data_IF_396889927332
#
_entry.id   IF_396889927332
#
_cell.length_a   1.000
_cell.length_b   1.000
_cell.length_c   1.000
_cell.angle_alpha   90.00
_cell.angle_beta   90.00
_cell.angle_gamma   90.00
#
_symmetry.space_group_name_H-M   'P 1'
#
loop_
_entity.id
_entity.type
_entity.pdbx_description
1 polymer ?
#
# COMPACT_ATOMS: atom_id res chain seq x y z
N UNK A 1 -24.76 -20.93 9.64
CA UNK A 1 -23.74 -21.44 8.40
C UNK A 1 -22.62 -22.60 9.44
N UNK A 2 -22.41 -23.74 9.44
CA UNK A 2 -21.60 -24.17 10.26
C UNK A 2 -19.67 -23.44 9.63
N UNK A 3 -18.85 -23.33 10.72
CA UNK A 3 -17.96 -22.51 10.94
C UNK A 3 -16.85 -22.75 9.66
N UNK A 4 -17.05 -21.60 8.74
CA UNK A 4 -15.61 -22.32 7.80
C UNK A 4 -14.93 -21.08 8.17
N UNK A 5 -13.78 -21.47 9.26
CA UNK A 5 -12.81 -20.64 9.49
C UNK A 5 -12.08 -20.56 7.86
N UNK A 6 -11.93 -19.46 7.68
CA UNK A 6 -11.44 -18.88 6.41
C UNK A 6 -9.62 -18.53 7.01
N UNK A 7 -9.34 -18.02 8.39
CA UNK A 7 -8.19 -17.61 8.59
C UNK A 7 -7.03 -18.88 8.94
N UNK A 8 -8.40 -19.95 9.26
CA UNK A 8 -7.57 -21.83 9.19
C UNK A 8 -7.52 -22.03 7.69
N UNK A 9 -8.25 -21.69 7.26
CA UNK A 9 -7.88 -22.14 5.61
C UNK A 9 -6.26 -21.67 4.75
N UNK A 10 -6.71 -20.58 5.17
CA UNK A 10 -5.31 -19.44 4.59
C UNK A 10 -3.95 -20.16 5.31
N UNK A 11 -4.22 -20.32 6.67
CA UNK A 11 -3.51 -20.71 7.31
C UNK A 11 -2.56 -21.94 6.88
N UNK A 12 -3.28 -22.82 6.45
CA UNK A 12 -2.98 -24.23 6.20
C UNK A 12 -2.17 -24.28 4.29
N UNK A 13 -3.53 -23.52 3.75
CA UNK A 13 -2.56 -22.91 2.49
C UNK A 13 -1.52 -22.26 2.49
N UNK A 14 -0.95 -21.46 3.15
CA UNK A 14 0.32 -20.42 3.26
C UNK A 14 1.33 -21.24 3.66
N UNK A 15 1.12 -22.83 4.99
CA UNK A 15 1.79 -23.19 5.38
C UNK A 15 2.35 -24.62 4.09
N UNK A 16 0.89 -25.23 3.45
CA UNK A 16 1.70 -26.19 2.08
C UNK A 16 2.24 -25.32 1.39
N UNK A 17 2.06 -24.38 0.48
CA UNK A 17 2.59 -23.25 -0.30
C UNK A 17 4.15 -22.95 0.34
N UNK A 18 4.44 -22.39 1.51
CA UNK A 18 5.47 -22.32 1.82
C UNK A 18 6.42 -23.56 2.45
N UNK A 19 5.98 -24.90 1.87
CA UNK A 19 6.78 -25.91 1.90
C UNK A 19 7.29 -26.39 0.54
N UNK A 20 6.59 -25.74 -0.63
CA UNK A 20 7.31 -25.42 -1.97
C UNK A 20 7.68 -24.22 -2.66
N UNK A 21 6.77 -23.31 -2.13
CA UNK A 21 7.10 -21.68 -2.72
C UNK A 21 6.91 -20.79 -2.28
N UNK A 22 6.60 -19.66 -2.34
CA UNK A 22 6.43 -18.18 -1.74
C UNK A 22 5.17 -17.38 -2.51
N UNK A 23 4.22 -17.11 -2.01
CA UNK A 23 2.86 -16.78 -2.83
C UNK A 23 2.58 -15.22 -2.26
N UNK A 24 3.29 -13.97 -2.84
CA UNK A 24 3.04 -13.35 -2.31
C UNK A 24 1.87 -12.44 -1.88
N UNK A 25 0.65 -12.94 -3.07
CA UNK A 25 -0.43 -12.88 -2.79
C UNK A 25 -1.66 -13.82 -1.73
N UNK A 26 -1.28 -14.48 -1.09
CA UNK A 26 -1.42 -15.25 0.22
C UNK A 26 -0.81 -14.40 1.18
N UNK A 27 0.28 -14.29 1.16
CA UNK A 27 0.83 -13.83 1.80
C UNK A 27 1.24 -11.97 2.29
N UNK A 28 0.44 -11.56 1.85
CA UNK A 28 -0.41 -10.25 1.59
C UNK A 28 -2.06 -10.35 2.30
N UNK A 29 -2.30 -11.53 2.49
CA UNK A 29 -3.16 -11.43 3.23
C UNK A 29 -3.26 -11.78 4.65
N UNK A 30 -2.69 -10.44 5.10
CA UNK A 30 -2.16 -11.51 6.42
C UNK A 30 -3.75 -11.96 7.38
N UNK A 31 -3.54 -12.96 8.21
CA UNK A 31 -3.98 -13.67 9.20
C UNK A 31 -4.54 -12.88 10.07
N UNK A 32 -4.16 -11.91 10.62
CA UNK A 32 -4.65 -11.54 11.70
C UNK A 32 -5.87 -10.06 11.59
N UNK A 33 -5.72 -9.85 10.22
CA UNK A 33 -6.62 -8.85 9.47
C UNK A 33 -8.28 -9.80 9.34
N UNK A 34 -7.21 -11.39 8.70
CA UNK A 34 -8.54 -12.14 8.35
C UNK A 34 -9.51 -12.18 9.77
N UNK A 35 -9.38 -12.79 10.09
CA UNK A 35 -9.79 -12.50 11.82
C UNK A 35 -10.73 -11.79 12.33
N UNK A 36 -9.87 -10.40 11.92
CA UNK A 36 -10.69 -9.25 12.09
C UNK A 36 -11.82 -9.41 11.35
N UNK A 37 -11.88 -9.68 10.31
CA UNK A 37 -12.86 -8.97 9.35
C UNK A 37 -13.89 -10.54 9.22
N UNK A 38 -13.65 -11.94 9.67
CA UNK A 38 -14.60 -12.98 10.10
C UNK A 38 -15.33 -12.21 11.50
N UNK A 39 -14.19 -11.54 12.69
CA UNK A 39 -14.86 -10.81 13.68
C UNK A 39 -16.05 -9.94 13.57
N UNK A 40 -16.30 -9.34 12.66
CA UNK A 40 -16.97 -7.84 11.87
C UNK A 40 -18.17 -8.93 11.13
N UNK A 41 -18.37 -9.76 10.99
CA UNK A 41 -19.41 -10.67 10.08
C UNK A 41 -20.80 -10.36 10.41
N UNK A 42 -20.72 -9.33 11.45
CA UNK A 42 -22.44 -9.16 11.83
C UNK A 42 -22.40 -7.42 10.81
N UNK A 43 -21.80 -7.29 10.10
CA UNK A 43 -21.65 -5.90 9.33
C UNK A 43 -21.77 -7.29 7.43
N UNK A 44 -23.42 -7.10 6.86
CA UNK A 44 -23.58 -7.43 5.58
C UNK A 44 -22.30 -7.29 4.27
N UNK A 45 -21.48 -6.08 4.32
CA UNK A 45 -20.31 -5.83 3.60
C UNK A 45 -19.39 -6.83 4.09
N UNK A 46 -19.09 -6.48 5.35
CA UNK A 46 -17.95 -7.58 5.30
C UNK A 46 -18.20 -9.20 5.16
N UNK A 47 -19.38 -9.69 5.37
CA UNK A 47 -19.79 -10.67 5.58
C UNK A 47 -19.95 -10.95 4.06
N UNK A 48 -20.34 -10.76 3.24
CA UNK A 48 -20.06 -10.47 2.03
C UNK A 48 -19.16 -10.78 1.22
N UNK A 49 -17.28 -9.97 1.98
CA UNK A 49 -15.98 -9.83 1.91
C UNK A 49 -15.49 -11.10 2.08
N UNK A 50 -15.89 -11.59 2.76
CA UNK A 50 -15.45 -12.54 3.87
C UNK A 50 -16.01 -14.11 2.82
N UNK A 51 -17.38 -14.31 2.59
CA UNK A 51 -17.81 -14.65 1.61
C UNK A 51 -17.05 -15.24 0.29
N UNK A 52 -17.00 -13.70 -0.30
CA UNK A 52 -16.09 -13.86 -1.64
C UNK A 52 -14.56 -14.51 -1.70
N UNK A 53 -14.04 -13.83 -0.48
CA UNK A 53 -12.91 -14.53 -0.66
C UNK A 53 -12.42 -16.01 -0.34
N UNK A 54 -13.59 -16.32 0.30
CA UNK A 54 -13.68 -17.86 0.36
C UNK A 54 -14.22 -18.59 -0.59
N UNK A 55 -14.71 -18.03 -1.59
CA UNK A 55 -15.09 -18.26 -2.63
C UNK A 55 -14.11 -18.36 -3.94
N UNK A 56 -13.08 -17.60 -3.77
CA UNK A 56 -11.94 -17.22 -4.41
C UNK A 56 -11.02 -19.04 -4.06
N UNK A 57 -10.82 -18.88 -2.90
CA UNK A 57 -9.41 -19.33 -2.06
C UNK A 57 -10.16 -21.02 -1.58
N UNK A 58 -11.29 -21.17 -1.44
CA UNK A 58 -11.31 -22.68 -0.72
C UNK A 58 -11.05 -24.03 -1.67
N UNK A 59 -10.75 -23.30 -3.43
CA UNK A 59 -10.31 -24.87 -4.42
C UNK A 59 -9.00 -24.81 -4.69
N UNK A 60 -8.40 -23.70 -4.17
CA UNK A 60 -6.45 -23.15 -4.53
C UNK A 60 -5.84 -23.92 -4.10
N UNK A 61 -4.98 -24.25 -4.87
CA UNK A 61 -3.94 -25.23 -4.74
C UNK A 61 -2.31 -24.46 -4.72
N UNK A 62 -1.19 -24.99 -4.93
CA UNK A 62 0.02 -24.74 -4.27
C UNK A 62 0.33 -23.48 -5.83
N UNK A 63 -0.01 -23.83 -6.47
CA UNK A 63 0.24 -23.19 -7.75
C UNK A 63 0.11 -21.79 -8.53
N UNK A 64 0.07 -20.92 -9.16
CA UNK A 64 -0.20 -19.03 -9.08
C UNK A 64 -1.52 -19.67 -10.22
N UNK A 65 -2.62 -18.65 -8.97
CA UNK A 65 -3.94 -18.99 -9.26
C UNK A 65 -4.66 -17.15 -9.93
N UNK A 66 -5.03 -16.82 -10.46
CA UNK A 66 -5.43 -15.61 -10.88
C UNK A 66 -6.78 -14.95 -10.14
N UNK A 67 -7.34 -15.76 -9.14
CA UNK A 67 -8.62 -15.65 -8.55
C UNK A 67 -7.80 -15.39 -7.26
N UNK A 68 -6.62 -15.45 -6.96
CA UNK A 68 -6.11 -14.85 -5.48
C UNK A 68 -5.63 -12.97 -5.73
N UNK A 69 -5.90 -13.09 -7.00
CA UNK A 69 -5.98 -11.37 -6.93
C UNK A 69 -7.17 -10.97 -6.22
N UNK A 70 -8.35 -11.73 -7.05
CA UNK A 70 -9.70 -10.92 -7.13
C UNK A 70 -10.09 -11.28 -5.15
N UNK A 71 -8.88 -12.21 -4.58
CA UNK A 71 -9.12 -12.76 -3.20
C UNK A 71 -8.71 -12.06 -2.65
N UNK A 72 -7.42 -10.95 -2.79
CA UNK A 72 -6.84 -10.13 -2.65
C UNK A 72 -7.35 -8.77 -2.71
N UNK A 73 -8.20 -8.70 -3.61
CA UNK A 73 -9.08 -6.90 -3.88
C UNK A 73 -10.19 -6.79 -3.03
N UNK A 74 -10.79 -7.87 -2.50
CA UNK A 74 -11.86 -8.26 -1.55
C UNK A 74 -11.33 -8.24 -0.65
N UNK A 75 -10.64 -8.80 0.22
CA UNK A 75 -9.39 -8.35 1.06
C UNK A 75 -9.17 -6.65 1.76
N UNK A 76 -8.70 -6.30 0.35
CA UNK A 76 -8.08 -5.41 0.94
C UNK A 76 -9.11 -4.10 1.15
N UNK A 77 -10.01 -4.19 0.59
CA UNK A 77 -11.74 -3.42 0.09
C UNK A 77 -12.25 -3.32 1.60
N UNK A 78 -12.46 -4.80 2.13
CA UNK A 78 -12.91 -4.92 3.38
C UNK A 78 -11.96 -4.68 4.73
N UNK A 79 -10.49 -4.30 4.72
CA UNK A 79 -9.96 -3.88 5.84
C UNK A 79 -9.94 -2.66 5.54
N UNK A 80 -9.71 -1.73 4.69
CA UNK A 80 -9.70 -0.16 4.24
C UNK A 80 -11.16 -0.11 4.87
N UNK A 81 -12.49 -0.85 4.67
CA UNK A 81 -13.72 -0.89 5.17
C UNK A 81 -13.65 -0.44 6.80
N UNK A 82 -13.01 -1.70 7.29
CA UNK A 82 -12.92 -1.62 8.94
C UNK A 82 -12.19 -0.72 9.55
N UNK A 83 -11.00 -0.47 8.87
CA UNK A 83 -10.18 0.96 9.77
C UNK A 83 -10.97 2.05 9.53
N UNK A 84 -11.90 2.56 8.60
CA UNK A 84 -12.37 3.79 8.33
C UNK A 84 -13.95 3.77 9.27
N UNK A 85 -14.46 2.85 9.61
CA UNK A 85 -15.07 2.18 10.72
C UNK A 85 -15.05 2.21 12.03
N UNK A 86 -13.93 2.04 12.51
CA UNK A 86 -12.91 1.89 13.22
C UNK A 86 -12.79 3.34 14.03
N UNK A 87 -12.69 4.43 13.13
CA UNK A 87 -12.24 5.98 13.50
C UNK A 87 -13.88 6.69 12.93
N UNK A 88 -14.77 6.19 12.11
CA UNK A 88 -15.77 6.90 11.73
C UNK A 88 -17.10 5.69 11.75
N UNK A 89 -17.86 5.63 12.85
CA UNK A 89 -18.74 4.80 13.01
C UNK A 89 -19.83 4.24 11.73
N UNK A 90 -19.86 5.84 11.48
CA UNK A 90 -21.04 6.00 10.07
C UNK A 90 -20.44 5.80 9.01
N UNK A 91 -19.34 5.46 8.61
CA UNK A 91 -18.18 5.16 7.40
C UNK A 91 -19.30 3.94 6.64
N UNK A 92 -19.23 4.14 5.19
CA UNK A 92 -20.39 3.32 4.53
C UNK A 92 -19.85 3.31 3.03
N UNK A 93 -20.65 2.22 2.77
CA UNK A 93 -20.04 1.49 1.25
C UNK A 93 -21.05 2.50 0.15
N UNK A 94 -20.22 3.25 -1.09
CA UNK A 94 -21.52 3.43 -1.72
C UNK A 94 -22.00 2.31 -2.87
N UNK A 95 -23.35 2.45 -2.71
CA UNK A 95 -23.58 0.82 -3.79
C UNK A 95 -23.53 1.40 -5.09
N UNK A 96 -23.12 0.54 -5.91
CA UNK A 96 -22.76 -0.05 -7.33
C UNK A 96 -23.64 0.65 -8.16
N UNK A 97 -23.89 1.53 -8.53
CA UNK A 97 -24.24 1.89 -10.02
C UNK A 97 -24.34 2.32 -11.32
N UNK A 98 -25.31 2.84 -12.15
CA UNK A 98 -24.63 3.36 -13.65
C UNK A 98 -23.63 4.37 -13.26
N UNK A 99 -23.64 5.19 -12.70
CA UNK A 99 -22.79 6.08 -12.05
C UNK A 99 -21.63 5.60 -11.75
N UNK A 100 -20.46 5.98 -12.16
CA UNK A 100 -19.31 5.70 -11.58
C UNK A 100 -19.15 6.73 -10.10
N UNK A 101 -18.86 6.07 -8.96
CA UNK A 101 -18.69 6.64 -7.38
C UNK A 101 -17.32 6.07 -6.97
N UNK A 102 -17.24 7.51 -6.35
CA UNK A 102 -16.21 6.23 -5.01
C UNK A 102 -16.54 5.10 -4.66
N UNK A 103 -15.59 4.83 -3.91
CA UNK A 103 -15.84 3.29 -3.05
C UNK A 103 -16.93 3.72 -1.52
N UNK A 104 -16.39 4.72 -0.94
CA UNK A 104 -16.89 4.66 0.25
C UNK A 104 -17.17 6.64 0.62
N UNK A 105 -18.44 6.43 1.54
CA UNK A 105 -18.86 7.89 1.80
C UNK A 105 -18.68 8.05 3.44
N UNK A 106 -17.89 8.47 3.96
CA UNK A 106 -17.41 9.26 5.82
C UNK A 106 -18.43 10.31 6.15
N UNK A 107 -18.78 10.05 6.46
CA UNK A 107 -19.86 11.24 7.32
C UNK A 107 -19.13 11.51 8.61
N UNK A 108 -18.92 12.68 9.23
CA UNK A 108 -18.17 12.45 10.84
C UNK A 108 -18.65 14.31 11.15
N UNK A 109 -18.95 14.28 12.55
CA UNK A 109 -18.84 15.58 13.58
C UNK A 109 -17.09 16.01 13.49
N UNK A 110 -17.23 17.27 13.71
CA UNK A 110 -16.62 18.27 13.80
C UNK A 110 -16.99 19.31 14.33
N UNK A 111 -16.05 20.26 15.15
CA UNK A 111 -16.29 21.67 15.86
C UNK A 111 -15.35 23.07 15.45
N UNK A 112 -16.25 23.71 14.71
CA UNK A 112 -15.42 24.58 14.52
C UNK A 112 -15.84 26.03 15.67
N UNK A 113 -14.81 26.22 16.49
CA UNK A 113 -15.03 27.21 17.72
C UNK A 113 -16.11 26.71 18.74
N UNK A 114 -16.29 25.45 18.60
CA UNK A 114 -17.87 25.41 19.62
C UNK A 114 -19.38 25.28 18.68
N UNK A 115 -18.77 25.09 17.63
CA UNK A 115 -20.01 25.36 16.73
C UNK A 115 -19.74 23.66 16.09
N UNK A 116 -20.77 22.99 16.07
CA UNK A 116 -20.86 21.37 15.69
C UNK A 116 -20.98 21.44 14.12
N UNK A 117 -20.10 20.68 13.02
CA UNK A 117 -20.43 21.15 11.70
C UNK A 117 -20.00 19.43 11.38
N UNK A 118 -21.21 19.03 10.52
CA UNK A 118 -21.37 17.64 9.68
C UNK A 118 -19.93 17.55 8.67
N UNK A 119 -19.50 17.24 8.58
CA UNK A 119 -18.56 16.97 7.20
C UNK A 119 -18.94 15.49 6.60
N UNK A 120 -18.16 15.44 4.97
CA UNK A 120 -18.77 14.27 4.66
C UNK A 120 -17.32 14.52 3.55
N UNK A 121 -16.58 13.24 3.80
CA UNK A 121 -15.52 12.48 2.78
C UNK A 121 -15.70 12.02 2.21
N UNK A 122 -15.50 11.34 0.98
CA UNK A 122 -15.48 10.37 -0.44
C UNK A 122 -14.16 9.83 -0.75
N UNK A 123 -14.23 8.39 -0.43
CA UNK A 123 -12.95 7.67 -0.51
C UNK A 123 -12.72 6.80 -1.85
N UNK A 124 -12.24 6.85 -2.70
CA UNK A 124 -11.94 5.98 -3.64
C UNK A 124 -10.72 4.93 -3.55
N UNK A 125 -10.83 3.84 -3.41
CA UNK A 125 -9.68 2.80 -2.79
C UNK A 125 -9.28 2.60 -4.48
N UNK A 126 -7.68 2.26 -4.26
CA UNK A 126 -6.94 1.45 -5.32
C UNK A 126 -6.09 0.44 -4.15
N UNK A 127 -6.15 -0.58 -4.62
CA UNK A 127 -5.06 -1.70 -4.46
C UNK A 127 -3.91 -1.82 -5.35
N UNK A 128 -3.14 -1.47 -5.27
CA UNK A 128 -1.82 -1.75 -5.88
C UNK A 128 -1.17 -3.35 -6.04
N UNK A 129 -1.16 -4.03 -7.43
CA UNK A 129 -0.74 -5.23 -7.75
C UNK A 129 0.71 -5.24 -8.18
N UNK A 130 1.59 -6.13 -8.75
CA UNK A 130 3.08 -6.05 -9.12
C UNK A 130 2.92 -5.24 -10.09
N UNK A 131 4.09 -4.48 -10.66
CA UNK A 131 4.31 -4.21 -12.12
C UNK A 131 3.42 -4.97 -13.32
N UNK A 132 4.14 -5.82 -13.84
CA UNK A 132 3.90 -7.00 -14.20
C UNK A 132 2.82 -7.82 -14.06
N UNK A 133 2.28 -7.60 -12.81
CA UNK A 133 0.55 -8.54 -13.03
C UNK A 133 1.08 -9.84 -12.44
N UNK A 134 0.15 -11.00 -13.23
CA UNK A 134 0.44 -12.02 -13.00
C UNK A 134 2.37 -12.67 -13.71
N UNK A 135 2.42 -12.03 -14.56
CA UNK A 135 4.03 -12.78 -14.94
C UNK A 135 5.20 -12.66 -13.51
N UNK A 136 5.65 -10.92 -12.70
CA UNK A 136 6.21 -11.12 -11.73
C UNK A 136 5.81 -12.12 -10.66
N UNK A 137 4.48 -12.41 -10.02
CA UNK A 137 3.92 -13.55 -9.22
C UNK A 137 4.63 -14.95 -9.47
N UNK A 138 3.98 -15.41 -10.87
CA UNK A 138 4.82 -16.59 -11.07
C UNK A 138 6.49 -16.38 -11.32
N UNK A 139 7.24 -15.69 -11.76
CA UNK A 139 8.16 -15.68 -11.30
C UNK A 139 8.78 -15.67 -9.98
N UNK A 140 8.66 -15.14 -9.57
CA UNK A 140 8.43 -14.78 -7.81
C UNK A 140 8.50 -16.50 -7.37
N UNK A 141 7.26 -17.41 -7.80
CA UNK A 141 7.35 -18.45 -6.95
C UNK A 141 8.46 -19.75 -8.01
N UNK A 142 8.40 -18.95 -9.06
CA UNK A 142 9.50 -20.33 -9.86
C UNK A 142 10.65 -20.06 -9.11
N UNK A 143 11.66 -18.87 -8.77
CA UNK A 143 12.25 -18.52 -8.19
C UNK A 143 12.66 -19.18 -6.55
N UNK A 144 11.70 -19.04 -6.08
CA UNK A 144 11.09 -19.85 -4.54
C UNK A 144 11.31 -21.41 -4.72
N UNK A 145 10.73 -22.02 -5.72
CA UNK A 145 10.84 -23.53 -6.07
C UNK A 145 12.18 -23.98 -6.31
N UNK A 146 12.68 -22.91 -7.46
CA UNK A 146 14.40 -23.38 -7.19
C UNK A 146 15.47 -23.01 -6.39
N UNK A 147 14.94 -21.93 -5.25
CA UNK A 147 15.60 -22.00 -3.89
C UNK A 147 15.67 -23.36 -3.44
N UNK A 148 13.87 -23.79 -3.44
CA UNK A 148 13.76 -25.16 -2.39
C UNK A 148 14.12 -26.09 -2.74
N UNK A 149 14.50 -26.33 -3.90
CA UNK A 149 15.33 -27.51 -4.77
C UNK A 149 16.90 -27.41 -4.58
N UNK A 150 17.81 -25.77 -4.45
CA UNK A 150 18.87 -25.82 -4.17
C UNK A 150 19.32 -26.46 -2.51
N UNK A 151 18.34 -25.72 -1.43
CA UNK A 151 17.92 -26.55 -0.44
C UNK A 151 18.43 -27.90 0.18
N UNK A 152 17.20 -28.06 -0.31
CA UNK A 152 17.24 -30.00 -0.51
C UNK A 152 18.80 -30.40 -1.42
N UNK A 153 19.08 -30.02 -2.61
CA UNK A 153 20.48 -30.60 -2.67
C UNK A 153 21.59 -30.27 -1.96
N UNK A 154 21.74 -29.03 -0.74
CA UNK A 154 22.68 -29.05 -0.15
C UNK A 154 22.60 -29.76 0.89
N UNK A 155 21.48 -29.98 1.82
CA UNK A 155 20.94 -31.46 3.02
C UNK A 155 21.26 -32.52 2.29
N UNK A 156 21.07 -32.99 0.92
CA UNK A 156 21.45 -33.93 0.82
C UNK A 156 22.25 -34.48 0.25
N UNK A 157 23.57 -33.60 0.14
CA UNK A 157 24.90 -33.11 -0.01
C UNK A 157 25.62 -33.74 1.36
N UNK A 158 24.68 -32.95 2.58
CA UNK A 158 25.40 -33.83 3.94
C UNK A 158 25.72 -32.11 4.45
N UNK A 159 25.22 -31.02 3.88
CA UNK A 159 25.39 -29.87 4.37
C UNK A 159 24.91 -29.21 5.94
N UNK A 160 25.55 -29.18 6.84
CA UNK A 160 25.47 -28.55 8.20
C UNK A 160 24.36 -27.78 8.38
N UNK A 161 24.57 -26.72 7.33
CA UNK A 161 23.56 -25.39 6.74
C UNK A 161 23.30 -25.22 5.73
N UNK A 162 22.10 -25.16 5.56
CA UNK A 162 21.84 -24.76 3.90
C UNK A 162 20.71 -23.67 3.83
N UNK A 163 21.31 -23.00 2.57
CA UNK A 163 20.55 -21.56 2.75
C UNK A 163 20.54 -21.59 1.00
N UNK A 164 18.96 -21.03 1.18
CA UNK A 164 18.23 -20.56 -0.34
C UNK A 164 18.11 -18.84 -0.62
N UNK A 165 18.33 -18.29 -1.40
CA UNK A 165 17.89 -17.06 -1.40
C UNK A 165 17.13 -17.13 -2.81
N UNK A 166 15.86 -16.08 -3.28
CA UNK A 166 15.45 -15.41 -4.36
C UNK A 166 14.69 -14.06 -3.79
N UNK A 167 14.35 -13.17 -4.87
CA UNK A 167 14.14 -12.20 -4.95
C UNK A 167 12.85 -11.80 -4.87
N UNK A 168 12.21 -10.80 -4.36
CA UNK A 168 10.66 -10.18 -4.38
C UNK A 168 11.00 -8.59 -4.99
N UNK A 169 10.62 -8.33 -6.10
CA UNK A 169 10.85 -7.50 -6.87
C UNK A 169 9.61 -6.77 -7.30
N UNK A 170 8.69 -5.90 -6.70
CA UNK A 170 7.17 -5.70 -7.08
C UNK A 170 6.82 -4.72 -8.07
N UNK A 171 7.94 -3.73 -8.11
CA UNK A 171 7.68 -2.77 -8.58
C UNK A 171 8.58 -2.73 -9.94
N UNK A 172 10.00 -3.59 -10.16
CA UNK A 172 10.51 -4.53 -11.09
C UNK A 172 9.51 -4.61 -12.35
N UNK A 173 10.38 -4.52 -13.86
CA UNK A 173 9.30 -5.44 -14.66
C UNK A 173 10.67 -6.02 -15.67
N UNK A 174 10.17 -7.40 -15.83
CA UNK A 174 11.35 -8.29 -15.82
C UNK A 174 12.38 -8.03 -17.78
N UNK A 175 12.94 -8.13 -17.18
CA UNK A 175 14.43 -7.83 -18.23
C UNK A 175 15.03 -6.29 -17.51
N UNK A 176 14.56 -5.62 -17.08
CA UNK A 176 15.32 -4.19 -17.00
C UNK A 176 16.78 -4.45 -16.18
N UNK A 177 17.85 -3.47 -16.23
CA UNK A 177 19.40 -3.62 -15.64
C UNK A 177 19.30 -2.67 -14.20
N UNK A 178 18.69 -2.10 -13.96
CA UNK A 178 18.91 -0.98 -12.78
C UNK A 178 17.52 -1.45 -11.63
N UNK A 179 17.82 -2.05 -11.18
CA UNK A 179 16.57 -2.65 -10.16
C UNK A 179 16.87 -2.32 -8.58
N UNK A 180 17.18 -0.51 -8.50
CA UNK A 180 16.91 -0.55 -7.47
C UNK A 180 17.02 1.09 -7.39
N UNK A 181 17.00 1.39 -8.79
CA UNK A 181 16.85 3.28 -8.89
C UNK A 181 15.65 4.01 -8.24
N UNK A 182 16.07 4.86 -7.18
CA UNK A 182 14.87 5.21 -6.30
C UNK A 182 13.89 5.93 -7.39
N UNK A 183 14.44 6.91 -8.36
CA UNK A 183 13.81 7.12 -9.50
C UNK A 183 13.07 6.48 -9.99
N UNK A 184 13.14 5.26 -10.46
CA UNK A 184 12.44 4.23 -11.17
C UNK A 184 11.11 3.77 -10.16
N UNK A 185 11.32 3.70 -8.46
CA UNK A 185 10.60 3.16 -8.01
C UNK A 185 9.25 4.44 -7.92
N UNK A 186 9.85 5.48 -7.99
CA UNK A 186 8.74 7.04 -7.79
C UNK A 186 7.72 6.85 -9.20
N UNK A 187 8.43 6.62 -10.03
CA UNK A 187 7.66 6.87 -11.58
C UNK A 187 7.03 5.76 -11.55
N UNK A 188 7.37 4.36 -11.50
CA UNK A 188 6.37 3.37 -11.33
C UNK A 188 5.37 2.93 -10.82
N UNK A 189 5.21 3.74 -9.30
CA UNK A 189 4.23 3.96 -8.82
C UNK A 189 2.99 4.98 -9.51
N UNK A 190 3.54 6.50 -9.56
CA UNK A 190 3.15 7.07 -10.28
C UNK A 190 2.15 6.82 -11.33
N UNK A 191 3.02 5.82 -12.36
CA UNK A 191 2.18 5.65 -13.19
C UNK A 191 1.01 4.34 -13.35
N UNK A 192 1.72 3.23 -12.34
CA UNK A 192 0.55 2.36 -11.84
C UNK A 192 -0.74 2.98 -11.33
N UNK A 193 -0.39 4.21 -10.11
CA UNK A 193 -1.57 4.56 -10.16
C UNK A 193 -2.61 5.37 -10.69
N UNK A 194 -2.00 6.35 -11.86
CA UNK A 194 -2.00 6.82 -13.12
C UNK A 194 -3.36 6.00 -13.71
N UNK A 195 -2.77 4.37 -14.30
CA UNK A 195 -3.77 3.57 -15.26
C UNK A 195 -4.72 2.98 -14.12
N UNK A 196 -4.85 3.82 -13.01
CA UNK A 196 -6.32 2.92 -12.19
C UNK A 196 -6.84 4.35 -11.67
N UNK A 197 -6.62 5.87 -11.97
CA UNK A 197 -7.67 6.85 -11.50
C UNK A 197 -8.65 7.42 -12.87
N UNK A 198 -9.86 6.85 -12.35
CA UNK A 198 -10.90 7.39 -13.37
C UNK A 198 -11.28 8.86 -12.44
N UNK A 199 -11.36 10.05 -13.61
CA UNK A 199 -11.96 11.28 -12.82
C UNK A 199 -13.31 11.13 -12.21
N UNK A 200 -14.01 10.72 -13.26
CA UNK A 200 -15.64 10.31 -12.82
C UNK A 200 -15.99 9.71 -11.43
N UNK A 201 -14.46 9.19 -10.59
CA UNK A 201 -15.17 8.72 -9.23
C UNK A 201 -14.12 9.87 -7.95
N UNK A 202 -14.36 10.94 -9.10
CA UNK A 202 -13.95 12.20 -8.10
C UNK A 202 -14.73 13.53 -8.43
N UNK A 203 -16.04 13.15 -8.37
CA UNK A 203 -16.99 14.40 -8.45
C UNK A 203 -17.00 15.39 -7.55
N UNK A 204 -17.06 14.63 -6.54
CA UNK A 204 -17.21 16.17 -5.01
C UNK A 204 -15.88 16.50 -5.28
N UNK A 205 -15.98 17.42 -4.20
CA UNK A 205 -15.05 18.32 -3.73
C UNK A 205 -14.28 18.01 -2.82
N UNK A 206 -14.28 17.23 -1.92
CA UNK A 206 -14.06 16.34 -0.96
C UNK A 206 -13.87 14.71 -0.94
N UNK A 207 -13.67 14.56 -2.24
CA UNK A 207 -13.00 13.05 -3.29
C UNK A 207 -11.74 13.10 -2.90
N UNK A 208 -11.18 11.92 -2.09
CA UNK A 208 -9.64 11.52 -1.90
C UNK A 208 -9.34 10.35 -2.45
N UNK A 209 -8.01 10.12 -2.62
CA UNK A 209 -7.55 8.69 -3.03
C UNK A 209 -6.86 8.00 -2.00
N UNK A 210 -7.45 6.89 -1.90
CA UNK A 210 -6.67 5.47 -0.73
C UNK A 210 -6.27 4.77 -1.64
N UNK A 211 -4.49 4.50 -1.42
CA UNK A 211 -3.72 3.46 -1.77
C UNK A 211 -3.63 2.35 -0.76
N UNK A 212 -3.84 1.05 -1.18
CA UNK A 212 -3.18 0.26 -0.54
C UNK A 212 -1.89 -0.41 -1.34
N UNK A 213 -0.75 -0.49 -0.59
CA UNK A 213 0.50 -0.56 -1.24
C UNK A 213 0.97 -2.54 -0.55
N UNK A 214 0.19 -2.66 0.37
CA UNK A 214 0.65 -4.43 0.91
C UNK A 214 1.35 -5.25 -0.04
N UNK A 215 0.68 -5.41 -1.24
CA UNK A 215 1.79 -5.84 -2.21
C UNK A 215 2.95 -5.46 -2.75
N UNK A 216 3.02 -4.28 -2.75
CA UNK A 216 4.56 -3.53 -2.91
C UNK A 216 5.79 -3.45 -1.80
N UNK A 217 4.83 -3.60 -0.57
CA UNK A 217 5.85 -3.57 0.65
C UNK A 217 6.37 -1.72 0.67
N UNK A 218 5.76 -1.29 0.27
CA UNK A 218 6.36 0.04 0.46
C UNK A 218 5.40 1.16 0.98
N UNK A 219 5.85 2.06 1.53
CA UNK A 219 5.59 2.87 2.90
C UNK A 219 5.41 2.18 4.15
N UNK A 220 5.84 3.32 4.89
CA UNK A 220 5.92 2.18 6.53
C UNK A 220 6.95 3.00 7.42
N UNK A 221 7.85 3.70 6.36
CA UNK A 221 8.65 4.63 7.12
C UNK A 221 8.43 5.99 6.87
N UNK A 222 8.11 7.06 8.19
CA UNK A 222 7.64 8.33 7.75
C UNK A 222 8.56 9.07 6.97
N UNK A 223 9.77 8.66 6.48
CA UNK A 223 10.73 9.50 6.02
C UNK A 223 9.96 9.59 4.17
N UNK A 224 9.46 8.65 4.23
CA UNK A 224 9.15 8.33 2.23
C UNK A 224 8.12 9.55 2.10
N UNK A 225 7.60 10.24 3.06
CA UNK A 225 6.19 11.16 3.04
C UNK A 225 7.20 12.47 3.30
N UNK A 226 8.77 12.95 3.29
CA UNK A 226 9.11 14.01 3.31
C UNK A 226 10.17 13.83 2.07
N UNK A 227 10.10 15.54 1.24
CA UNK A 227 10.75 15.53 0.25
C UNK A 227 11.56 15.23 0.20
N UNK A 228 12.90 15.58 1.03
CA UNK A 228 13.98 15.28 0.95
C UNK A 228 13.96 14.57 2.56
N UNK A 229 15.32 13.27 3.11
CA UNK A 229 16.18 13.71 4.67
C UNK A 229 17.04 12.39 4.76
N UNK A 230 17.58 12.93 5.20
CA UNK A 230 19.07 12.14 5.23
C UNK A 230 18.85 10.40 5.96
N UNK A 231 19.58 9.66 5.32
CA UNK A 231 19.50 8.51 5.02
C UNK A 231 20.90 8.19 5.84
N UNK A 232 20.21 7.20 7.49
CA UNK A 232 21.31 7.34 8.78
C UNK A 232 22.63 6.65 8.44
N UNK A 233 22.31 5.83 7.65
CA UNK A 233 23.78 4.79 7.66
C UNK A 233 24.40 5.17 6.46
N UNK A 234 24.51 6.28 5.97
CA UNK A 234 25.18 6.66 4.96
C UNK A 234 25.53 8.33 5.33
N UNK A 235 24.93 8.59 5.96
CA UNK A 235 24.75 10.65 5.87
C UNK A 235 24.59 11.03 4.94
N UNK A 236 23.84 10.30 3.92
CA UNK A 236 23.56 10.66 2.36
C UNK A 236 21.93 11.09 2.37
N UNK A 237 21.89 12.67 1.44
CA UNK A 237 20.37 13.04 0.99
C UNK A 237 19.75 11.95 0.27
N UNK A 238 18.60 11.82 0.68
CA UNK A 238 17.65 10.67 0.01
C UNK A 238 16.32 11.18 -0.35
N UNK A 239 15.80 11.19 -1.23
CA UNK A 239 14.34 11.72 -1.77
C UNK A 239 13.62 11.10 -1.01
N UNK A 240 12.50 11.41 -0.60
CA UNK A 240 11.29 10.05 0.17
C UNK A 240 10.45 9.90 -0.92
N UNK A 241 10.01 8.26 -1.34
CA UNK A 241 9.57 7.62 -2.40
C UNK A 241 8.50 8.30 -2.48
N UNK A 242 7.03 8.32 -1.74
CA UNK A 242 6.11 8.28 -1.43
C UNK A 242 5.61 10.23 -1.47
N UNK A 243 6.41 11.13 -1.05
CA UNK A 243 6.13 12.23 -1.22
C UNK A 243 6.35 12.49 -2.43
N UNK A 244 7.29 12.54 -3.03
CA UNK A 244 7.53 12.47 -4.65
C UNK A 244 6.55 12.02 -5.68
N UNK A 245 6.16 10.44 -5.14
CA UNK A 245 4.57 10.04 -5.90
C UNK A 245 3.32 11.24 -6.12
N UNK A 246 3.49 11.58 -4.84
CA UNK A 246 2.56 12.63 -4.66
C UNK A 246 2.58 13.94 -5.24
N UNK A 247 3.83 14.07 -4.95
CA UNK A 247 4.51 16.15 -5.16
C UNK A 247 4.82 16.33 -6.36
N UNK A 248 5.72 15.22 -6.35
CA UNK A 248 6.91 15.47 -7.25
C UNK A 248 6.98 16.48 -8.90
N UNK A 249 7.99 16.55 -9.40
CA UNK A 249 7.52 17.69 -10.66
C UNK A 249 8.29 16.58 -11.80
N UNK A 250 7.95 16.75 -12.53
CA UNK A 250 9.04 16.66 -14.17
C UNK A 250 10.07 17.67 -13.91
N UNK A 251 11.33 17.07 -14.34
CA UNK A 251 12.68 17.99 -13.85
C UNK A 251 13.14 18.21 -12.05
N UNK A 252 12.70 17.61 -11.61
CA UNK A 252 12.89 17.49 -10.00
C UNK A 252 13.85 16.80 -9.60
N UNK A 253 15.24 16.88 -9.15
CA UNK A 253 16.32 16.22 -8.61
C UNK A 253 15.82 14.96 -7.95
N UNK A 254 16.13 13.59 -8.42
CA UNK A 254 15.91 12.36 -7.47
C UNK A 254 17.28 12.21 -6.87
N UNK A 255 17.58 12.14 -5.14
CA UNK A 255 18.73 11.50 -4.81
C UNK A 255 18.24 10.00 -4.17
N UNK A 256 18.96 9.17 -4.05
CA UNK A 256 19.67 7.79 -4.28
C UNK A 256 20.47 7.70 -2.84
N UNK A 257 20.59 6.40 -1.98
CA UNK A 257 21.61 6.57 -1.19
C UNK A 257 22.95 6.09 -1.92
N UNK A 258 24.13 6.85 -1.20
CA UNK A 258 25.25 6.10 -1.81
C UNK A 258 25.76 4.66 -1.19
N UNK A 259 26.54 4.43 -2.34
CA UNK A 259 27.12 2.69 -1.82
C UNK A 259 28.40 3.23 -0.60
N UNK A 260 28.91 4.18 -1.11
CA UNK A 260 30.43 4.17 -0.22
C UNK A 260 30.60 5.80 -0.65
N UNK A 261 31.33 6.34 0.77
CA UNK A 261 31.52 7.70 0.99
C UNK A 261 32.29 8.09 -0.51
N UNK A 262 31.97 9.61 -1.00
CA UNK A 262 32.21 9.90 -2.02
C UNK A 262 32.00 9.71 -3.26
N UNK A 263 30.96 8.84 -3.19
CA UNK A 263 30.01 8.29 -4.62
C UNK A 263 29.12 9.76 -4.66
N UNK A 264 28.68 9.71 -5.75
CA UNK A 264 27.22 10.92 -6.04
C UNK A 264 26.47 10.11 -5.61
N UNK A 265 25.37 10.58 -5.69
CA UNK A 265 24.07 10.72 -4.59
C UNK A 265 22.62 11.19 -6.10
N UNK A 266 22.90 11.92 -6.69
CA UNK A 266 22.21 12.52 -7.63
C UNK A 266 21.72 11.21 -8.47
N UNK A 267 20.60 10.88 -8.70
CA UNK A 267 20.18 9.79 -10.00
C UNK A 267 19.74 10.57 -11.23
N UNK A 268 19.30 11.57 -11.79
CA UNK A 268 18.35 11.92 -12.30
C UNK A 268 17.73 12.77 -11.91
N UNK A 269 16.63 13.53 -13.10
CA UNK A 269 15.28 14.25 -12.83
C UNK A 269 14.04 13.13 -13.64
N UNK A 270 13.09 13.66 -11.99
CA UNK A 270 11.92 13.25 -12.56
C UNK A 270 11.36 13.50 -14.29
N UNK A 271 10.80 12.07 -14.42
CA UNK A 271 9.93 12.49 -15.58
C UNK A 271 8.53 12.59 -15.86
N UNK A 272 8.19 12.19 -14.69
CA UNK A 272 6.55 12.52 -14.44
C UNK A 272 6.10 13.20 -13.02
N UNK A 273 4.99 13.85 -13.44
CA UNK A 273 4.54 14.88 -12.63
C UNK A 273 3.83 14.06 -11.43
N UNK A 274 4.09 13.78 -10.35
CA UNK A 274 3.50 13.43 -8.96
C UNK A 274 1.93 13.36 -9.34
N UNK A 275 1.45 12.68 -8.26
CA UNK A 275 -0.21 12.33 -8.33
C UNK A 275 -1.14 13.91 -8.46
N UNK A 276 -0.62 14.70 -6.93
CA UNK A 276 -1.49 15.56 -6.83
C UNK A 276 -0.38 16.44 -7.41
N UNK A 277 0.18 16.55 -8.27
CA UNK A 277 0.26 17.81 -9.22
C UNK A 277 -0.53 17.45 -10.43
N UNK A 278 -0.67 16.07 -11.04
CA UNK A 278 -1.68 15.77 -12.22
C UNK A 278 -2.19 15.93 -12.14
N UNK A 279 -3.40 15.47 -11.06
CA UNK A 279 -4.82 15.75 -10.70
C UNK A 279 -5.36 16.34 -9.95
N UNK A 280 -5.76 17.17 -10.08
CA UNK A 280 -6.28 18.71 -9.40
C UNK A 280 -7.60 17.92 -8.85
N UNK A 281 -8.53 17.31 -9.17
CA UNK A 281 -9.39 16.94 -8.76
C UNK A 281 -9.80 16.06 -7.59
N UNK A 282 -8.73 15.31 -7.37
CA UNK A 282 -7.91 14.66 -5.78
C UNK A 282 -7.48 15.50 -5.40
N UNK A 283 -8.71 15.48 -4.28
CA UNK A 283 -7.93 16.53 -2.70
C UNK A 283 -6.81 16.18 -1.86
N UNK A 284 -6.80 14.89 -1.77
CA UNK A 284 -5.56 14.05 -0.58
C UNK A 284 -5.61 12.80 -0.77
N UNK A 285 -4.12 12.02 -0.90
CA UNK A 285 -4.03 10.84 -0.98
C UNK A 285 -3.90 10.43 0.33
N UNK A 286 -4.62 9.24 0.70
CA UNK A 286 -4.43 8.25 2.15
C UNK A 286 -3.34 7.32 1.41
N UNK A 287 -2.29 6.97 2.11
CA UNK A 287 -1.35 5.42 1.76
C UNK A 287 -1.44 4.28 2.95
N UNK A 288 -2.09 3.12 2.78
CA UNK A 288 -1.82 2.38 3.57
C UNK A 288 -0.67 1.66 3.46
N UNK A 289 0.84 2.03 4.14
CA UNK A 289 2.19 1.29 4.19
C UNK A 289 2.03 0.74 4.85
N UNK A 290 3.15 -0.54 4.67
CA UNK A 290 3.70 -1.74 5.67
C UNK A 290 5.05 -1.32 5.62
N UNK A 291 5.76 -1.61 6.81
CA UNK A 291 7.20 -1.47 7.24
C UNK A 291 7.31 -3.51 7.44
N UNK A 292 8.46 -3.50 6.78
CA UNK A 292 8.96 -4.42 6.90
C UNK A 292 9.06 -4.99 8.37
N UNK A 293 8.48 -6.07 9.24
CA UNK A 293 8.51 -6.42 10.49
C UNK A 293 7.47 -5.47 11.43
N UNK A 294 6.72 -4.65 11.08
CA UNK A 294 5.92 -3.50 11.44
C UNK A 294 4.80 -4.55 12.49
N UNK A 295 4.17 -4.25 13.30
CA UNK A 295 3.29 -5.21 14.05
C UNK A 295 1.83 -4.57 13.11
N UNK A 296 1.78 -3.67 13.19
CA UNK A 296 0.60 -2.69 12.26
C UNK A 296 1.01 -1.92 11.25
N UNK A 297 0.12 -1.80 10.07
CA UNK A 297 0.33 -0.99 8.91
C UNK A 297 -0.10 0.68 9.60
N UNK A 298 1.04 1.47 8.57
CA UNK A 298 0.99 2.80 8.88
C UNK A 298 0.11 3.86 8.00
N UNK A 299 -1.02 4.70 8.39
CA UNK A 299 -1.69 5.38 7.17
C UNK A 299 -1.68 6.05 7.51
N UNK A 300 -0.98 7.00 6.22
CA UNK A 300 -0.35 8.51 5.64
C UNK A 300 -1.31 9.50 4.95
N UNK A 301 -1.30 10.66 5.13
CA UNK A 301 -2.15 11.52 4.55
C UNK A 301 -0.92 12.58 3.81
N UNK A 302 -1.44 12.99 2.35
CA UNK A 302 -0.77 13.71 2.23
C UNK A 302 -1.61 14.47 0.83
N UNK A 303 -1.48 15.73 1.15
CA UNK A 303 -2.41 16.97 0.50
C UNK A 303 -1.82 18.48 0.43
N UNK A 304 -2.57 19.08 -0.81
CA UNK A 304 -1.63 20.31 -1.15
C UNK A 304 -2.19 21.45 -0.32
N UNK A 305 -1.15 22.09 0.36
CA UNK A 305 -1.66 22.96 1.65
C UNK A 305 -2.59 24.34 0.69
N UNK A 306 -2.18 24.69 -0.35
CA UNK A 306 -3.18 25.55 -0.66
C UNK A 306 -4.48 25.15 -1.12
N UNK A 307 -4.97 23.60 -1.18
CA UNK A 307 -6.07 23.18 -2.20
C UNK A 307 -6.77 21.71 -1.33
N UNK A 308 -6.85 22.06 -0.34
CA UNK A 308 -7.71 20.98 0.75
C UNK A 308 -8.44 21.52 1.54
N UNK A 309 -10.15 20.91 1.32
CA UNK A 309 -11.20 21.66 2.05
C UNK A 309 -11.08 21.50 3.57
N UNK A 310 -11.94 21.82 4.91
CA UNK A 310 -11.47 22.25 6.10
C UNK A 310 -12.26 20.45 5.95
N UNK A 311 -13.06 19.82 5.72
CA UNK A 311 -13.69 18.28 6.01
C UNK A 311 -12.18 17.33 5.39
N UNK A 312 -11.55 17.77 4.16
CA UNK A 312 -10.64 16.84 4.07
C UNK A 312 -9.24 16.88 4.66
N UNK A 313 -9.08 18.08 5.43
CA UNK A 313 -7.91 18.05 6.29
C UNK A 313 -8.31 17.77 7.37
N UNK A 314 -9.11 17.68 7.97
CA UNK A 314 -10.06 17.36 9.50
C UNK A 314 -9.97 15.49 9.29
N UNK A 315 -10.31 15.39 8.19
CA UNK A 315 -10.22 13.72 7.88
C UNK A 315 -8.87 13.39 8.32
N UNK A 316 -8.44 13.91 7.56
CA UNK A 316 -6.69 13.57 7.67
C UNK A 316 -6.44 13.65 8.45
N UNK A 317 -6.40 14.43 9.59
CA UNK A 317 -5.62 14.53 10.82
C UNK A 317 -6.41 13.53 12.09
N UNK A 318 -7.81 13.38 11.74
CA UNK A 318 -8.11 11.97 12.64
C UNK A 318 -7.99 10.72 12.35
N UNK A 319 -7.97 10.59 11.22
CA UNK A 319 -7.55 9.14 10.56
C UNK A 319 -6.22 8.68 10.68
N UNK A 320 -5.28 9.67 9.79
CA UNK A 320 -3.84 8.92 9.15
C UNK A 320 -2.93 9.26 10.67
N UNK A 321 -1.91 8.25 10.71
CA UNK A 321 -0.94 8.21 12.25
C UNK A 321 -0.12 9.45 11.61
N UNK A 322 0.37 9.86 10.09
CA UNK A 322 0.81 11.17 10.24
C UNK A 322 0.40 11.95 9.01
N UNK A 323 -0.05 13.23 8.71
CA UNK A 323 0.25 13.81 7.51
C UNK A 323 1.25 14.83 6.91
N UNK A 324 1.11 14.59 5.87
CA UNK A 324 1.99 16.02 5.02
C UNK A 324 1.42 16.57 4.28
N UNK A 325 2.02 17.51 3.58
CA UNK A 325 2.05 18.44 2.36
C UNK A 325 3.18 18.99 1.77
N UNK A 326 2.34 19.59 0.58
CA UNK A 326 3.29 19.84 -0.60
C UNK A 326 4.50 20.84 -0.56
N UNK A 327 4.50 21.46 1.04
CA UNK A 327 5.07 22.12 1.50
C UNK A 327 5.97 21.62 2.46
N UNK A 328 5.70 20.62 2.75
CA UNK A 328 6.47 19.98 4.27
C UNK A 328 5.95 20.14 5.57
N UNK A 329 5.24 20.92 5.44
CA UNK A 329 4.86 22.09 7.26
C UNK A 329 5.17 21.06 8.23
N UNK A 330 4.41 19.52 8.20
CA UNK A 330 4.25 18.57 8.79
C UNK A 330 5.71 17.75 9.50
N UNK A 331 6.84 18.01 8.15
CA UNK A 331 8.17 16.97 8.12
C UNK A 331 8.67 17.59 9.54
N UNK A 332 8.82 18.29 10.63
CA UNK A 332 9.39 18.48 11.51
C UNK A 332 8.95 17.17 12.65
N UNK A 333 7.97 16.91 12.62
CA UNK A 333 7.57 15.66 13.22
C UNK A 333 8.10 14.65 13.51
N UNK A 334 8.97 14.32 12.07
CA UNK A 334 9.97 13.19 12.20
C UNK A 334 11.34 13.16 12.38
N UNK A 335 12.21 12.12 13.01
CA UNK A 335 13.16 12.11 13.60
C UNK A 335 14.24 11.72 12.34
N UNK A 336 15.60 11.71 12.67
CA UNK A 336 16.54 11.60 11.15
C UNK A 336 16.53 9.68 11.15
N UNK A 337 15.47 9.22 12.81
CA UNK A 337 15.27 7.62 12.64
C UNK A 337 14.28 7.14 12.08
N UNK A 338 13.63 8.56 11.59
CA UNK A 338 12.27 7.68 10.53
C UNK A 338 11.40 7.64 11.67
N UNK A 339 11.41 8.10 12.84
CA UNK A 339 10.15 8.11 13.62
C UNK A 339 9.64 9.18 13.77
N UNK A 340 7.84 9.19 14.02
CA UNK A 340 7.52 10.40 14.56
C UNK A 340 7.49 10.43 16.04
N UNK A 341 7.90 12.32 16.30
CA UNK A 341 7.83 12.86 17.31
C UNK A 341 6.54 13.47 17.83
N UNK A 342 6.20 13.04 19.04
CA UNK A 342 4.81 13.26 19.41
C UNK A 342 4.67 14.42 20.11
#
# INVERSE_FOLDING_TARGET
>A
MTEKNLADHLRSLRRETNQLTHNPLLDAMEIANIEKLEAAVADDFIAQKVKNIWGFVKDHKVDFNPQLKAAFDEYSEGLVYLLLKEKFRDADRIPEGKKKTPDFVIPFDDDDNGTPIRYKVYVELKSLSFSDGNLNYKQVMNDAVDSQISIEAQVGKGAKVAFGEFEISPLHKSGQKEKTARKYEIETLIDKINQNIKPDQFTDENSILFIDLKQLHAGGDYRDFLPIFIEPQMDSLMSGLLWNVCFGKSGYPVFKQIEFEGKENLEGDLERDGILQAHSFIRAVCILGYNLGAVKPTITGLYRSRNVTDAVASFLHRFCDFVNDDVNSHGFMIDKKGRKID
#
